data_IF_552989975691
#
_entry.id   IF_552989975691
#
_cell.length_a   1.000
_cell.length_b   1.000
_cell.length_c   1.000
_cell.angle_alpha   90.00
_cell.angle_beta   90.00
_cell.angle_gamma   90.00
#
_symmetry.space_group_name_H-M   'P 1'
#
loop_
_entity.id
_entity.type
_entity.pdbx_description
1 polymer ?
#
# COMPACT_ATOMS: atom_id res chain seq x y z
N UNK A 1 14.66 -3.07 24.86
CA UNK A 1 13.43 -3.29 24.56
C UNK A 1 12.98 -2.35 23.10
N UNK A 2 12.97 -2.87 22.48
CA UNK A 2 13.54 -2.11 21.29
C UNK A 2 11.83 -1.70 20.80
N UNK A 3 11.47 -0.32 20.55
CA UNK A 3 10.70 1.00 20.90
C UNK A 3 10.85 0.81 19.11
N UNK A 4 9.19 0.64 18.82
CA UNK A 4 9.13 1.35 17.14
C UNK A 4 9.65 2.77 17.08
N UNK A 5 10.27 3.07 15.86
CA UNK A 5 10.34 4.61 15.79
C UNK A 5 10.07 5.10 14.79
N UNK A 6 9.40 4.18 13.38
CA UNK A 6 9.28 4.25 12.29
C UNK A 6 7.62 3.38 11.89
N UNK A 7 6.78 4.07 11.15
CA UNK A 7 6.06 3.63 11.02
C UNK A 7 5.36 3.57 8.95
N UNK A 8 5.76 2.66 8.28
CA UNK A 8 5.40 2.98 6.76
C UNK A 8 4.10 2.65 6.75
N UNK A 9 3.21 3.25 6.07
CA UNK A 9 1.95 2.65 5.44
C UNK A 9 1.44 2.79 4.01
N UNK A 10 0.85 1.80 3.46
CA UNK A 10 0.30 2.05 2.36
C UNK A 10 -0.86 3.10 2.54
N UNK A 11 -1.33 3.38 1.34
CA UNK A 11 -2.18 4.41 1.20
C UNK A 11 -3.75 3.95 1.15
N UNK A 12 -3.92 3.31 0.00
CA UNK A 12 -5.15 2.87 -0.84
C UNK A 12 -5.78 1.07 0.14
N UNK A 13 -6.91 1.55 1.10
CA UNK A 13 -6.90 0.42 1.86
C UNK A 13 -6.77 0.44 3.26
N UNK A 14 -5.39 1.85 3.71
CA UNK A 14 -5.03 1.57 4.66
C UNK A 14 -4.82 3.09 5.10
N UNK A 15 -4.61 4.21 4.60
CA UNK A 15 -5.23 5.30 5.04
C UNK A 15 -6.80 6.01 4.93
N UNK A 16 -6.83 5.47 3.03
CA UNK A 16 -8.39 6.24 2.66
C UNK A 16 -8.77 4.50 1.82
N UNK A 17 -10.25 4.27 2.18
CA UNK A 17 -10.94 3.58 1.69
C UNK A 17 -11.15 3.54 0.13
N UNK A 18 -10.30 3.84 -0.58
CA UNK A 18 -9.98 3.95 -2.23
C UNK A 18 -10.01 2.66 -3.13
N UNK A 19 -10.04 1.05 -2.09
CA UNK A 19 -9.33 -0.10 -3.66
C UNK A 19 -10.52 -0.12 -4.00
N UNK A 20 -11.92 0.48 -3.98
CA UNK A 20 -12.99 -0.06 -5.15
C UNK A 20 -12.99 0.79 -5.98
N UNK A 21 -12.41 2.58 -5.60
CA UNK A 21 -12.47 3.34 -6.75
C UNK A 21 -11.49 3.08 -7.83
N UNK A 22 -10.31 2.16 -7.34
CA UNK A 22 -9.57 1.76 -8.29
C UNK A 22 -9.56 0.78 -9.36
N UNK A 23 -10.43 -0.21 -8.63
CA UNK A 23 -11.21 -1.42 -9.18
C UNK A 23 -12.01 -1.27 -10.44
N UNK A 24 -13.21 -0.40 -10.13
CA UNK A 24 -14.02 0.66 -10.94
C UNK A 24 -13.43 1.26 -12.30
N UNK A 25 -11.83 2.03 -12.07
CA UNK A 25 -11.27 2.62 -12.83
C UNK A 25 -10.64 1.38 -14.12
N UNK A 26 -10.31 0.60 -13.41
CA UNK A 26 -9.71 -0.68 -14.17
C UNK A 26 -11.05 -1.33 -15.20
N UNK A 27 -11.97 -1.23 -14.39
CA UNK A 27 -12.91 -2.00 -15.19
C UNK A 27 -13.86 -1.12 -16.30
N UNK A 28 -13.23 0.44 -16.16
CA UNK A 28 -13.91 1.08 -17.02
C UNK A 28 -13.19 1.42 -18.53
N UNK A 29 -11.51 1.14 -17.86
CA UNK A 29 -10.60 1.19 -19.30
C UNK A 29 -10.36 0.28 -19.91
N UNK A 30 -10.83 -1.13 -19.36
CA UNK A 30 -11.11 -2.22 -19.68
C UNK A 30 -12.64 -2.58 -20.36
N UNK A 31 -13.44 -1.92 -20.59
CA UNK A 31 -14.74 -1.70 -21.04
C UNK A 31 -15.07 -1.82 -22.48
N UNK A 32 -14.04 -1.79 -23.22
CA UNK A 32 -14.44 -1.88 -24.69
C UNK A 32 -13.77 -3.43 -25.14
N UNK A 33 -13.09 -3.83 -24.41
CA UNK A 33 -12.69 -5.63 -24.38
C UNK A 33 -13.29 -6.53 -24.40
N UNK A 34 -14.43 -5.66 -23.63
CA UNK A 34 -15.42 -7.12 -23.40
C UNK A 34 -15.57 -7.82 -22.12
N UNK A 35 -16.82 -8.03 -21.68
CA UNK A 35 -16.77 -8.27 -19.88
C UNK A 35 -16.25 -9.40 -19.72
N UNK A 36 -15.75 -10.65 -20.53
CA UNK A 36 -14.92 -11.74 -19.94
C UNK A 36 -13.63 -10.92 -19.77
N UNK A 37 -12.68 -9.96 -20.41
CA UNK A 37 -11.49 -9.22 -20.16
C UNK A 37 -12.12 -8.83 -19.09
N UNK A 38 -12.65 -7.90 -18.61
CA UNK A 38 -12.86 -7.03 -17.98
C UNK A 38 -12.61 -7.86 -16.28
N UNK A 39 -13.87 -8.89 -16.28
CA UNK A 39 -13.71 -9.95 -15.02
C UNK A 39 -12.28 -10.42 -14.91
N UNK A 40 -11.70 -10.42 -15.56
CA UNK A 40 -10.57 -10.95 -15.79
C UNK A 40 -9.28 -9.67 -15.42
N UNK A 41 -9.18 -8.80 -15.21
CA UNK A 41 -8.98 -7.93 -15.18
C UNK A 41 -9.06 -7.40 -13.75
N UNK A 42 -10.35 -7.32 -13.27
CA UNK A 42 -10.84 -6.97 -11.56
C UNK A 42 -10.76 -8.13 -10.80
N UNK A 43 -10.72 -9.17 -11.00
CA UNK A 43 -10.18 -10.59 -10.20
C UNK A 43 -8.64 -10.80 -10.02
N UNK A 44 -7.62 -10.24 -11.20
CA UNK A 44 -6.28 -9.82 -11.11
C UNK A 44 -6.18 -8.41 -10.18
N UNK A 45 -6.76 -7.93 -10.59
CA UNK A 45 -6.49 -6.17 -9.61
C UNK A 45 -6.46 -6.62 -8.27
N UNK A 46 -7.76 -7.25 -7.60
CA UNK A 46 -8.37 -7.01 -6.42
C UNK A 46 -7.00 -8.69 -5.50
N UNK A 47 -6.48 -9.14 -6.78
CA UNK A 47 -6.02 -10.23 -6.02
C UNK A 47 -4.26 -9.83 -5.88
N UNK A 48 -3.97 -8.87 -6.28
CA UNK A 48 -2.86 -8.09 -6.45
C UNK A 48 -2.83 -6.61 -6.33
N UNK A 49 -3.49 -5.99 -5.31
CA UNK A 49 -3.67 -5.08 -4.55
C UNK A 49 -2.26 -4.15 -4.53
N UNK A 50 -1.62 -3.45 -4.14
CA UNK A 50 -0.61 -2.31 -4.15
C UNK A 50 0.60 -2.71 -5.11
N UNK A 51 0.19 -3.73 -6.58
CA UNK A 51 1.57 -3.55 -7.67
C UNK A 51 0.88 -2.61 -8.44
N UNK A 52 1.73 -1.87 -8.92
CA UNK A 52 1.33 -0.54 -9.90
C UNK A 52 0.59 -1.22 -11.05
N UNK A 53 -0.26 0.36 -11.67
CA UNK A 53 -0.93 0.28 -12.12
C UNK A 53 0.06 -0.11 -14.14
N UNK A 54 1.30 0.67 -14.09
CA UNK A 54 2.17 -0.26 -15.44
C UNK A 54 2.73 -1.26 -15.48
N UNK A 55 2.53 -1.78 -14.39
CA UNK A 55 2.88 -3.49 -14.33
C UNK A 55 1.29 -4.28 -14.57
N UNK A 56 0.49 -3.50 -13.93
CA UNK A 56 -0.74 -4.30 -14.58
C UNK A 56 -1.09 -3.94 -15.80
N UNK A 57 -1.06 -2.79 -16.54
CA UNK A 57 -1.40 -2.81 -18.12
C UNK A 57 -0.23 -3.84 -18.49
N UNK A 58 0.87 -4.17 -18.67
CA UNK A 58 1.66 -4.75 -19.47
C UNK A 58 0.82 -6.20 -19.25
N UNK A 59 0.81 -6.73 -18.29
CA UNK A 59 0.14 -7.90 -17.32
C UNK A 59 -0.88 -8.19 -18.15
N UNK A 60 -1.76 -7.13 -18.70
CA UNK A 60 -3.56 -7.42 -18.87
C UNK A 60 -3.37 -7.56 -20.51
N UNK A 61 -2.43 -6.55 -20.76
CA UNK A 61 -2.33 -6.71 -22.66
C UNK A 61 -1.82 -8.21 -22.86
N UNK A 62 -0.69 -8.39 -22.32
CA UNK A 62 0.17 -9.84 -22.88
C UNK A 62 -0.74 -10.85 -22.78
N UNK A 63 -1.46 -10.97 -21.10
CA UNK A 63 -2.16 -11.84 -20.93
C UNK A 63 -3.25 -12.06 -21.30
N UNK A 64 -4.32 -11.11 -21.01
CA UNK A 64 -5.57 -11.24 -21.11
C UNK A 64 -5.98 -10.52 -23.06
N UNK A 65 -5.15 -9.67 -23.62
CA UNK A 65 -5.34 -9.15 -25.15
C UNK A 65 -4.26 -9.92 -25.92
N UNK A 66 -3.71 -10.84 -25.49
CA UNK A 66 -2.36 -11.21 -26.91
C UNK A 66 -1.62 -10.20 -27.16
N UNK A 67 -1.84 -9.08 -26.77
CA UNK A 67 -0.90 -8.06 -27.50
C UNK A 67 0.38 -7.40 -26.64
N UNK A 68 1.12 -6.88 -27.35
CA UNK A 68 2.24 -5.88 -26.76
C UNK A 68 1.87 -4.93 -26.67
N UNK A 69 2.32 -4.02 -26.04
CA UNK A 69 2.08 -2.74 -25.21
C UNK A 69 3.44 -1.48 -24.87
N UNK A 70 3.37 -1.08 -25.70
CA UNK A 70 4.52 0.13 -25.97
C UNK A 70 4.67 0.97 -24.61
N UNK A 71 5.50 1.33 -24.08
CA UNK A 71 5.64 2.58 -23.06
C UNK A 71 4.96 3.84 -22.93
N UNK A 72 4.66 4.42 -24.30
CA UNK A 72 3.68 5.32 -24.89
C UNK A 72 2.12 5.02 -24.32
N UNK A 73 1.80 3.83 -24.65
CA UNK A 73 0.37 3.50 -24.78
C UNK A 73 0.70 2.99 -22.92
N UNK A 74 1.45 2.76 -22.23
CA UNK A 74 1.22 2.61 -21.05
C UNK A 74 0.90 3.95 -20.36
N UNK A 75 1.87 4.63 -21.11
CA UNK A 75 1.56 6.30 -19.91
C UNK A 75 0.28 6.95 -20.79
N UNK A 76 -0.25 6.39 -21.58
CA UNK A 76 -1.73 7.02 -22.06
C UNK A 76 -2.42 6.45 -21.26
N UNK A 77 -2.72 4.92 -21.17
CA UNK A 77 -3.16 4.54 -20.31
C UNK A 77 -3.16 4.36 -18.48
N UNK A 78 -2.22 4.78 -18.37
CA UNK A 78 -1.62 5.61 -17.12
C UNK A 78 -2.45 7.13 -17.01
N UNK A 79 -2.54 7.63 -17.50
CA UNK A 79 -2.93 9.37 -17.54
C UNK A 79 -4.20 8.79 -17.91
N UNK A 80 -4.83 8.18 -18.53
CA UNK A 80 -6.54 7.63 -18.59
C UNK A 80 -6.78 7.41 -17.24
N UNK A 81 -6.59 6.95 -16.46
CA UNK A 81 -6.29 5.69 -15.54
C UNK A 81 -6.61 6.96 -13.85
N UNK A 82 -5.57 7.82 -14.03
CA UNK A 82 -5.16 8.69 -13.48
C UNK A 82 -6.18 9.57 -13.25
N UNK A 83 -6.99 9.95 -14.44
CA UNK A 83 -7.95 10.85 -14.69
C UNK A 83 -9.44 10.71 -13.86
N UNK A 84 -9.60 8.73 -13.99
CA UNK A 84 -10.64 8.65 -13.57
C UNK A 84 -10.62 8.15 -11.92
N UNK A 85 -9.41 8.04 -11.45
CA UNK A 85 -9.01 8.14 -10.08
C UNK A 85 -8.87 9.03 -8.75
N UNK A 86 -8.41 9.78 -9.51
CA UNK A 86 -7.32 11.33 -8.57
C UNK A 86 -8.52 11.90 -7.79
N UNK A 87 -9.50 12.87 -8.60
CA UNK A 87 -10.85 13.01 -7.23
C UNK A 87 -11.37 11.65 -6.60
N UNK A 88 -11.33 11.18 -7.02
CA UNK A 88 -12.38 10.22 -6.53
C UNK A 88 -11.67 9.23 -5.39
N UNK A 89 -9.97 9.14 -5.22
CA UNK A 89 -9.54 8.72 -4.03
C UNK A 89 -9.29 10.23 -3.16
N UNK A 90 -8.79 11.34 -3.62
CA UNK A 90 -9.10 12.67 -2.91
C UNK A 90 -10.43 12.47 -1.74
N UNK A 91 -11.57 12.42 -2.19
CA UNK A 91 -12.66 12.41 -2.51
C UNK A 91 -13.14 10.78 -1.08
N UNK A 92 -12.45 10.07 -1.04
CA UNK A 92 -12.73 8.63 0.45
C UNK A 92 -12.46 8.95 1.05
N UNK A 93 -13.18 8.26 2.00
CA UNK A 93 -12.97 8.69 3.31
C UNK A 93 -11.70 7.82 3.89
N UNK A 94 -11.62 8.30 4.99
CA UNK A 94 -10.11 7.97 5.72
C UNK A 94 -10.61 6.60 6.30
N UNK A 95 -9.91 5.57 6.75
CA UNK A 95 -10.46 4.61 7.28
C UNK A 95 -10.03 4.94 8.57
N UNK A 96 -11.04 4.13 9.49
CA UNK A 96 -11.59 4.75 11.03
C UNK A 96 -10.30 5.00 11.84
N UNK A 97 -10.22 5.99 12.80
CA UNK A 97 -9.08 6.24 13.28
C UNK A 97 -7.71 6.37 12.88
N UNK A 98 -7.53 6.57 11.58
CA UNK A 98 -6.29 6.29 11.03
C UNK A 98 -5.48 8.01 10.81
N UNK A 99 -6.54 8.90 10.85
CA UNK A 99 -6.61 10.30 11.05
C UNK A 99 -5.92 11.00 12.20
N UNK A 100 -6.91 10.93 13.42
CA UNK A 100 -6.55 10.76 14.77
C UNK A 100 -4.85 9.96 15.42
N UNK A 101 -4.80 8.88 14.53
CA UNK A 101 -3.60 8.20 15.26
C UNK A 101 -2.20 9.08 14.41
N UNK A 102 -2.06 9.06 13.49
CA UNK A 102 -1.38 10.04 12.55
C UNK A 102 -1.63 11.68 12.99
N UNK A 103 -2.59 12.29 13.48
CA UNK A 103 -2.27 13.50 13.94
C UNK A 103 -2.10 13.78 15.21
N UNK A 104 -1.90 12.53 15.90
CA UNK A 104 -1.46 12.42 17.28
C UNK A 104 -0.21 12.29 17.94
N UNK A 105 -0.05 11.16 16.57
CA UNK A 105 1.60 10.50 16.83
C UNK A 105 2.43 11.01 15.91
N UNK A 106 2.51 12.01 15.12
CA UNK A 106 3.94 12.35 14.15
C UNK A 106 4.55 12.75 14.78
N UNK A 107 5.05 12.95 16.30
CA UNK A 107 6.01 13.67 16.84
C UNK A 107 6.69 12.87 17.71
N UNK A 108 5.92 11.37 17.83
CA UNK A 108 6.45 10.09 18.55
C UNK A 108 6.99 9.16 17.94
N UNK A 109 6.60 9.13 16.09
CA UNK A 109 6.95 8.11 15.46
C UNK A 109 7.81 8.63 13.81
N UNK A 110 8.38 8.18 13.63
CA UNK A 110 8.43 8.91 11.80
C UNK A 110 7.57 8.44 10.78
N UNK A 111 7.04 8.73 10.22
CA UNK A 111 5.60 8.05 9.31
C UNK A 111 6.84 8.38 7.49
N UNK A 112 6.03 7.44 7.21
CA UNK A 112 6.25 7.10 5.76
C UNK A 112 5.47 6.46 4.87
N UNK A 113 5.28 7.13 3.90
CA UNK A 113 4.38 6.27 2.73
C UNK A 113 5.53 5.06 1.81
N UNK A 114 4.34 4.36 1.39
CA UNK A 114 5.10 3.39 0.68
C UNK A 114 3.58 2.72 -0.09
N UNK A 115 3.24 3.35 -1.68
CA UNK A 115 1.98 3.27 -2.47
C UNK A 115 2.36 2.58 -3.97
N UNK A 116 1.80 1.73 -4.65
CA UNK A 116 1.45 1.48 -5.80
C UNK A 116 1.38 2.68 -7.05
N UNK A 117 0.47 3.83 -6.10
CA UNK A 117 0.01 5.10 -6.70
C UNK A 117 1.44 5.85 -7.23
N UNK A 118 1.48 6.21 -8.32
CA UNK A 118 2.57 7.27 -8.94
C UNK A 118 2.78 8.57 -7.53
N UNK A 119 4.41 9.03 -7.56
CA UNK A 119 4.52 9.72 -6.87
C UNK A 119 4.13 11.16 -7.02
N UNK A 120 4.02 11.47 -7.79
CA UNK A 120 3.15 12.73 -8.35
C UNK A 120 2.07 12.63 -7.58
N UNK A 121 1.07 12.02 -8.34
CA UNK A 121 -0.73 11.26 -7.35
C UNK A 121 -0.63 11.68 -6.18
N UNK A 122 0.09 10.77 -5.82
CA UNK A 122 0.06 10.81 -4.25
C UNK A 122 0.68 11.90 -3.58
N UNK A 123 1.55 12.14 -3.83
CA UNK A 123 1.44 13.67 -3.27
C UNK A 123 0.87 15.09 -3.59
N UNK A 124 -0.36 14.93 -4.77
CA UNK A 124 -1.26 15.30 -4.92
C UNK A 124 -2.22 15.07 -3.85
N UNK A 125 -2.75 14.29 -3.53
CA UNK A 125 -3.32 13.75 -2.77
C UNK A 125 -3.43 14.20 -1.60
N UNK A 126 -1.98 14.08 -0.60
CA UNK A 126 -1.82 14.16 0.41
C UNK A 126 -1.57 15.42 0.82
N UNK A 127 -1.44 16.90 -0.10
CA UNK A 127 -1.55 17.80 -0.13
C UNK A 127 -3.39 18.03 0.00
N UNK A 128 -4.18 17.65 -0.82
CA UNK A 128 -5.51 17.99 -0.82
C UNK A 128 -5.70 17.54 0.33
N UNK A 129 -5.64 16.31 0.84
CA UNK A 129 -5.96 15.68 2.00
C UNK A 129 -5.25 16.47 3.33
N UNK A 130 -4.71 17.58 3.13
CA UNK A 130 -3.69 18.06 4.43
C UNK A 130 -2.97 17.22 5.00
N UNK A 131 -2.64 16.29 4.57
CA UNK A 131 -2.10 14.94 5.41
C UNK A 131 -0.54 15.09 4.99
N UNK A 132 0.18 15.69 4.12
CA UNK A 132 1.49 15.67 4.13
C UNK A 132 2.97 16.31 4.89
N UNK A 133 1.78 16.62 5.95
CA UNK A 133 2.78 17.77 6.62
C UNK A 133 3.86 16.54 7.80
N UNK A 134 2.66 15.30 8.10
CA UNK A 134 2.80 14.33 8.71
C UNK A 134 3.88 13.77 8.07
N UNK A 135 4.51 13.29 7.16
CA UNK A 135 5.27 12.27 6.82
C UNK A 135 6.24 12.78 6.13
N UNK A 136 7.59 11.86 6.69
CA UNK A 136 9.08 12.39 6.48
C UNK A 136 9.33 11.86 5.06
N UNK A 137 9.42 10.73 4.59
CA UNK A 137 8.94 10.39 3.37
C UNK A 137 7.57 10.16 2.45
N UNK A 138 7.77 9.85 0.63
CA UNK A 138 6.54 9.97 0.58
C UNK A 138 6.98 8.67 -1.01
N UNK A 139 6.91 7.51 -1.14
CA UNK A 139 7.12 6.76 -2.05
C UNK A 139 5.78 6.33 -2.74
N UNK A 140 6.00 6.66 -4.25
CA UNK A 140 5.15 5.63 -4.78
C UNK A 140 6.35 5.09 -6.20
N UNK A 141 4.75 4.34 -6.91
CA UNK A 141 5.46 4.25 -8.83
C UNK A 141 5.78 4.73 -9.03
N UNK A 142 6.91 4.80 -9.89
CA UNK A 142 7.13 2.94 -10.37
C UNK A 142 8.35 1.76 -9.63
N UNK A 143 8.59 2.51 -9.03
CA UNK A 143 9.04 2.01 -7.69
C UNK A 143 8.35 0.66 -6.95
N UNK A 144 9.27 -0.26 -6.81
CA UNK A 144 8.07 -1.41 -6.11
C UNK A 144 8.70 -0.96 -4.46
N UNK A 145 7.84 -1.27 -3.63
CA UNK A 145 7.25 -1.08 -2.47
C UNK A 145 8.75 -1.79 -1.67
N UNK A 146 9.30 -2.97 -2.10
CA UNK A 146 10.13 -3.12 -1.51
C UNK A 146 11.58 -2.56 -1.69
N UNK A 147 11.94 -1.68 -2.38
CA UNK A 147 12.92 -0.68 -2.50
C UNK A 147 12.79 0.29 -2.02
N UNK A 148 11.00 0.97 -1.75
CA UNK A 148 10.98 1.87 -0.62
C UNK A 148 11.78 1.85 0.86
N UNK A 149 11.05 0.47 1.18
CA UNK A 149 11.65 0.08 2.48
C UNK A 149 13.00 0.23 2.81
N UNK A 150 13.86 -0.88 1.69
CA UNK A 150 15.43 -0.79 1.72
C UNK A 150 15.61 1.07 1.95
N UNK A 151 14.76 2.07 1.03
CA UNK A 151 15.32 3.35 0.69
C UNK A 151 15.58 4.05 2.07
N UNK A 152 14.23 3.55 2.77
CA UNK A 152 13.73 4.22 4.32
C UNK A 152 15.08 3.99 5.17
N UNK A 153 14.99 2.45 5.34
CA UNK A 153 15.89 2.14 6.30
C UNK A 153 16.89 2.55 6.09
N UNK A 154 17.62 3.03 4.82
CA UNK A 154 19.07 3.18 4.93
C UNK A 154 19.26 4.75 5.20
N UNK A 155 18.32 5.70 4.69
CA UNK A 155 18.28 6.97 4.44
C UNK A 155 18.51 7.31 6.18
N UNK A 156 17.02 6.65 7.36
CA UNK A 156 17.34 7.36 8.42
C UNK A 156 17.75 6.24 9.33
N UNK A 157 19.05 5.26 8.79
CA UNK A 157 19.76 4.57 9.55
C UNK A 157 19.05 3.77 10.59
N UNK A 158 17.47 3.36 10.45
CA UNK A 158 16.65 2.56 11.21
C UNK A 158 17.18 1.13 11.56
N UNK A 159 17.01 0.45 12.41
CA UNK A 159 17.41 -1.29 12.59
C UNK A 159 15.82 -1.66 12.10
N UNK A 160 15.85 -2.64 11.97
CA UNK A 160 14.49 -3.67 11.50
C UNK A 160 13.62 -3.75 12.23
N UNK A 161 14.26 -3.57 13.23
CA UNK A 161 12.99 -4.12 14.71
C UNK A 161 12.53 -3.06 15.04
N UNK A 162 13.05 -1.43 14.75
CA UNK A 162 12.22 -0.18 14.88
C UNK A 162 11.34 0.19 14.11
N UNK A 163 10.98 -0.69 12.80
CA UNK A 163 10.04 -0.57 11.62
C UNK A 163 9.01 -1.28 11.14
N UNK A 164 7.86 -0.86 11.24
CA UNK A 164 6.96 -1.36 10.91
C UNK A 164 6.44 -1.14 10.02
N UNK A 165 5.42 -1.96 8.72
CA UNK A 165 4.95 -1.67 7.73
C UNK A 165 3.59 -2.03 7.82
N UNK A 166 2.75 -1.28 7.42
CA UNK A 166 0.71 -1.43 8.08
C UNK A 166 0.32 -1.14 6.07
N UNK A 167 -0.28 -2.60 6.02
CA UNK A 167 -0.41 -2.93 4.61
C UNK A 167 -1.99 -3.64 4.56
N UNK A 168 -2.76 -3.85 3.35
CA UNK A 168 -3.90 -4.46 3.56
C UNK A 168 -3.77 -5.80 2.25
N UNK A 169 -2.36 -5.82 1.44
CA UNK A 169 -1.93 -6.27 0.04
C UNK A 169 -0.52 -7.48 0.60
N UNK A 170 -0.59 -8.50 -0.59
CA UNK A 170 0.18 -8.93 -0.56
C UNK A 170 1.59 -8.51 -0.90
N UNK A 171 2.05 -7.17 -1.73
CA UNK A 171 2.91 -6.54 -1.94
C UNK A 171 3.38 -5.88 -0.90
N UNK A 172 2.31 -5.49 0.34
CA UNK A 172 3.32 -5.21 1.58
C UNK A 172 3.61 -6.13 2.30
N UNK A 173 2.95 -7.21 2.92
CA UNK A 173 3.61 -8.14 3.31
C UNK A 173 5.08 -8.34 2.87
N UNK A 174 5.03 -8.76 1.48
CA UNK A 174 6.56 -8.88 0.97
C UNK A 174 7.65 -7.96 1.07
N UNK A 175 7.24 -7.01 1.04
CA UNK A 175 8.52 -5.73 1.14
C UNK A 175 8.90 -5.55 2.43
N UNK A 176 8.04 -6.07 3.39
CA UNK A 176 8.36 -6.14 5.20
C UNK A 176 9.00 -7.21 5.38
N UNK A 177 8.76 -8.68 4.83
CA UNK A 177 9.31 -9.74 5.25
C UNK A 177 10.74 -9.87 4.35
N UNK A 178 10.55 -8.59 3.18
CA UNK A 178 12.17 -8.95 2.65
C UNK A 178 12.95 -8.14 2.97
N UNK A 179 12.82 -7.08 3.90
CA UNK A 179 13.12 -5.99 4.70
C UNK A 179 13.49 -6.64 5.72
N UNK A 180 12.87 -7.59 6.77
CA UNK A 180 13.15 -8.22 7.78
C UNK A 180 12.56 -7.13 8.92
N UNK A 181 11.46 -6.65 8.61
CA UNK A 181 10.95 -5.30 9.15
C UNK A 181 9.33 -5.74 9.69
N UNK A 182 9.03 -5.62 10.88
CA UNK A 182 7.47 -6.20 11.27
C UNK A 182 6.50 -5.62 10.14
N UNK A 183 5.50 -6.64 10.27
CA UNK A 183 4.17 -6.46 9.27
C UNK A 183 3.16 -6.23 10.18
N UNK A 184 2.43 -5.33 9.74
CA UNK A 184 0.66 -5.68 10.64
C UNK A 184 -0.38 -5.38 9.02
N UNK A 185 -1.17 -7.08 8.92
CA UNK A 185 -2.32 -6.42 8.36
C UNK A 185 -3.18 -5.74 8.41
N UNK A 186 -3.80 -4.96 7.56
CA UNK A 186 -5.40 -4.58 7.60
C UNK A 186 -6.46 -5.35 7.17
N UNK A 187 -7.17 -5.68 7.89
CA UNK A 187 -8.21 -6.36 7.65
C UNK A 187 -8.92 -5.93 5.89
N UNK A 188 -8.83 -7.61 5.07
CA UNK A 188 -8.80 -7.31 3.55
C UNK A 188 -9.83 -8.80 2.97
N UNK A 189 -9.81 -8.55 1.96
CA UNK A 189 -10.58 -9.40 1.42
C UNK A 189 -9.54 -11.05 0.56
N UNK A 190 -8.15 -10.56 1.11
CA UNK A 190 -6.90 -11.35 0.66
C UNK A 190 -6.62 -12.01 1.70
N UNK A 191 -6.84 -13.80 1.37
CA UNK A 191 -6.68 -14.84 2.15
C UNK A 191 -5.66 -15.24 3.38
N UNK A 192 -4.08 -14.55 2.32
CA UNK A 192 -3.15 -14.55 3.00
C UNK A 192 -2.85 -13.84 4.20
N UNK A 193 -3.25 -12.17 4.14
CA UNK A 193 -3.25 -10.99 4.58
C UNK A 193 -4.23 -11.36 6.12
N UNK A 194 -5.04 -11.95 6.01
CA UNK A 194 -5.85 -12.77 7.40
C UNK A 194 -5.84 -13.67 8.01
N UNK A 195 -4.77 -14.15 7.18
CA UNK A 195 -3.46 -15.19 8.67
C UNK A 195 -2.40 -14.69 9.18
N UNK A 196 -2.52 -13.70 9.06
CA UNK A 196 -1.20 -12.58 9.25
C UNK A 196 -1.36 -12.43 10.97
N UNK A 197 -0.43 -12.42 11.95
CA UNK A 197 -0.18 -12.81 13.09
C UNK A 197 -1.26 -11.20 13.76
N UNK A 198 -0.44 -10.19 13.45
CA UNK A 198 -0.84 -8.58 13.63
C UNK A 198 -1.85 -8.23 12.69
N UNK A 199 -3.07 -8.25 12.86
CA UNK A 199 -3.97 -7.92 11.96
C UNK A 199 -4.78 -6.75 12.92
N UNK A 200 -5.17 -5.61 12.44
CA UNK A 200 -6.28 -4.71 12.91
C UNK A 200 -7.22 -4.40 11.87
N UNK A 201 -8.50 -4.11 12.09
CA UNK A 201 -9.31 -4.08 11.47
C UNK A 201 -9.58 -2.22 10.65
N UNK A 202 -9.51 -1.38 11.74
CA UNK A 202 -9.07 -0.51 11.66
C UNK A 202 -8.00 0.74 13.24
N UNK A 203 -8.13 1.69 12.73
CA UNK A 203 -6.82 2.32 13.71
C UNK A 203 -7.32 2.09 15.40
N UNK A 204 -8.21 1.82 15.78
CA UNK A 204 -9.00 1.89 16.71
C UNK A 204 -7.97 1.53 17.71
N UNK A 205 -7.36 0.67 17.42
CA UNK A 205 -7.01 -0.47 18.27
C UNK A 205 -5.07 -0.84 18.61
N UNK A 206 -4.74 0.21 17.56
CA UNK A 206 -2.94 0.35 17.01
C UNK A 206 -2.51 0.61 17.72
N UNK A 207 -2.58 1.63 18.84
CA UNK A 207 -1.41 1.30 19.71
C UNK A 207 -1.52 0.44 20.59
N UNK A 208 -2.25 -0.48 21.09
CA UNK A 208 -1.82 -1.84 21.63
C UNK A 208 -1.44 -2.99 20.60
N UNK A 209 -1.81 -2.73 19.87
CA UNK A 209 -0.81 -4.10 18.90
C UNK A 209 0.56 -3.37 18.71
N UNK A 210 1.11 -1.62 18.64
CA UNK A 210 2.59 -1.63 18.78
C UNK A 210 3.01 -1.84 20.02
N UNK A 211 2.15 -1.48 20.93
CA UNK A 211 2.65 -2.28 22.52
C UNK A 211 3.22 -3.47 22.41
N UNK A 212 2.61 -4.11 21.98
CA UNK A 212 2.48 -6.24 22.07
C UNK A 212 3.89 -6.23 20.91
N UNK A 213 3.87 -5.35 19.98
CA UNK A 213 5.41 -5.79 19.60
C UNK A 213 6.67 -5.69 20.50
N UNK A 214 6.54 -4.44 20.56
CA UNK A 214 7.75 -4.16 21.35
C UNK A 214 7.77 -4.56 22.99
N UNK A 215 6.73 -5.15 23.62
CA UNK A 215 7.07 -6.33 24.80
C UNK A 215 7.04 -7.68 24.72
N UNK A 216 6.90 -8.34 23.00
CA UNK A 216 6.93 -9.69 23.25
C UNK A 216 8.20 -10.18 22.13
N UNK A 217 9.13 -10.22 22.54
CA UNK A 217 10.61 -10.76 21.30
C UNK A 217 10.33 -12.21 20.26
N UNK A 218 9.24 -12.60 21.46
CA UNK A 218 8.64 -14.11 20.93
C UNK A 218 7.93 -13.64 19.38
N UNK A 219 7.38 -12.54 19.01
CA UNK A 219 6.87 -12.24 17.97
C UNK A 219 8.16 -11.48 16.70
N UNK A 220 8.93 -10.94 16.75
CA UNK A 220 10.36 -10.80 16.25
C UNK A 220 10.62 -12.59 15.40
N UNK A 221 11.08 -13.42 16.07
CA UNK A 221 11.70 -14.51 15.58
C UNK A 221 10.24 -15.89 15.28
N UNK A 222 9.17 -15.35 15.31
CA UNK A 222 8.17 -16.16 15.11
C UNK A 222 7.40 -15.67 13.00
N UNK A 223 7.89 -14.33 13.00
CA UNK A 223 7.79 -13.73 11.83
C UNK A 223 8.80 -14.06 10.97
N UNK A 224 10.27 -14.65 11.11
CA UNK A 224 11.14 -15.05 10.42
C UNK A 224 11.05 -16.80 9.87
N UNK A 225 10.16 -17.75 10.23
CA UNK A 225 10.26 -18.82 10.45
C UNK A 225 9.22 -19.16 9.76
N UNK A 226 8.92 -18.81 8.42
CA UNK A 226 8.05 -19.46 7.27
C UNK A 226 9.16 -19.36 6.18
N UNK A 227 9.95 -19.91 6.16
CA UNK A 227 10.31 -20.54 4.55
C UNK A 227 9.95 -21.94 4.06
#
# INVERSE_FOLDING_TARGET
MNKIKAIIFDYDGVIAESVNVKTEAFAELYKPYGKDIVQKVIKHHEANGGVSRFEKFKIYHKNYLREDIDQIEIDVLANKFSKLVLQKVIDSPYVTGVYDFISSNYQNYDFHISTGTPVDEIQTILKKKSLRKFFNEVYGSPDKKYSHVKKILKKHSYNKNEVVFIGDALSDRDAARNNDIFFIGRYTTVKEIKKEKLLINDFSDIENILKKITTNERIWYKTKKII
#
